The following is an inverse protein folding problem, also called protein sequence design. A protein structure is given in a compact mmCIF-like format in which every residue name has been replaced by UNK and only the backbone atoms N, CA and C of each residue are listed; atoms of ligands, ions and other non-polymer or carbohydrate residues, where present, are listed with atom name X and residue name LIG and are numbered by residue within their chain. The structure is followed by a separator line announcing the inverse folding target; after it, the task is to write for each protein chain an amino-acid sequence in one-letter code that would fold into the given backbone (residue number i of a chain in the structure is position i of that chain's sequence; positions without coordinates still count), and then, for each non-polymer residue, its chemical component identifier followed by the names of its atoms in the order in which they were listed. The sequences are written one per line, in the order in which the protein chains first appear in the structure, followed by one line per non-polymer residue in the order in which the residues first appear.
data_IF_416263067939
#
_entry.id   IF_416263067939
#
_cell.length_a   1.000
_cell.length_b   1.000
_cell.length_c   1.000
_cell.angle_alpha   90.00
_cell.angle_beta   90.00
_cell.angle_gamma   90.00
#
_symmetry.space_group_name_H-M   'P 1'
#
loop_
_entity.id
_entity.type
_entity.pdbx_description
1 polymer ?
#
# COMPACT_ATOMS: atom_id res chain seq x y z
N UNK A 1 3.28 -20.91 -1.86
CA UNK A 1 2.50 -19.91 -2.06
C UNK A 1 2.22 -18.65 -2.26
N UNK A 2 0.93 -18.41 -3.53
CA UNK A 2 0.83 -17.69 -4.13
C UNK A 2 0.73 -16.53 -3.34
N UNK A 3 1.21 -15.34 -3.45
CA UNK A 3 0.88 -14.13 -3.26
C UNK A 3 -0.24 -13.65 -4.14
N UNK A 4 -0.85 -12.86 -3.06
CA UNK A 4 -1.89 -11.53 -3.64
C UNK A 4 -1.60 -10.11 -3.42
N UNK A 5 -2.53 -9.55 -4.50
CA UNK A 5 -2.12 -8.09 -4.34
C UNK A 5 -3.66 -7.13 -3.32
N UNK A 6 -2.45 -6.78 -2.42
CA UNK A 6 -3.43 -6.09 -1.26
C UNK A 6 -3.44 -4.33 -1.81
N UNK A 7 -4.68 -3.23 -1.03
CA UNK A 7 -4.81 -2.20 -0.90
C UNK A 7 -3.76 -2.10 0.50
N UNK A 8 -3.06 -0.68 0.38
CA UNK A 8 -2.56 -0.35 1.87
C UNK A 8 -4.03 0.37 2.47
N UNK A 9 -4.47 -0.08 3.30
CA UNK A 9 -5.13 1.26 4.28
C UNK A 9 -4.59 1.98 4.60
N UNK A 10 -3.87 1.38 5.63
CA UNK A 10 -2.83 2.77 6.47
C UNK A 10 -1.40 2.25 6.50
N UNK A 11 -0.74 2.68 7.26
CA UNK A 11 0.85 2.86 7.32
C UNK A 11 2.00 2.92 5.80
N UNK A 12 2.77 1.90 5.98
CA UNK A 12 3.15 2.24 4.63
C UNK A 12 4.56 0.66 4.56
N UNK A 13 4.21 0.02 3.93
CA UNK A 13 4.36 -1.37 3.26
C UNK A 13 6.05 -1.58 2.20
N UNK A 14 6.50 -2.25 2.23
CA UNK A 14 7.77 -2.34 1.64
C UNK A 14 8.05 -3.20 0.38
N UNK A 15 8.20 -2.68 -0.52
CA UNK A 15 8.06 -4.26 -1.98
C UNK A 15 9.10 -4.69 -1.48
N UNK A 16 9.17 -6.06 -2.43
CA UNK A 16 10.91 -6.86 -2.59
C UNK A 16 11.71 -6.12 -3.45
N UNK A 17 11.13 -4.95 -4.39
CA UNK A 17 11.63 -3.93 -5.53
C UNK A 17 12.25 -2.66 -4.42
N UNK A 18 12.31 -2.92 -2.90
CA UNK A 18 12.93 -1.86 -2.40
C UNK A 18 12.14 -0.64 -1.93
N UNK A 19 11.30 -0.71 -3.19
CA UNK A 19 10.52 0.85 -2.94
C UNK A 19 8.86 0.85 -1.78
N UNK A 20 8.89 1.48 -1.33
CA UNK A 20 7.42 1.67 -0.21
C UNK A 20 6.39 2.27 -0.90
N UNK A 21 5.31 1.40 -0.72
CA UNK A 21 4.30 1.81 -0.84
C UNK A 21 3.29 2.32 0.16
N UNK A 22 2.77 3.42 0.17
CA UNK A 22 1.74 4.04 1.18
C UNK A 22 0.47 3.47 1.31
N UNK A 23 -0.50 4.41 2.13
CA UNK A 23 -1.49 4.55 1.56
C UNK A 23 -2.75 4.57 0.47
N UNK A 24 -3.20 4.06 -0.06
CA UNK A 24 -3.84 3.63 -1.31
C UNK A 24 -3.22 3.28 -2.32
N UNK A 25 -1.58 2.87 -2.27
CA UNK A 25 -1.26 2.25 -2.98
C UNK A 25 -1.12 0.29 -2.50
N UNK A 26 -0.77 -0.43 -4.02
CA UNK A 26 -1.04 -1.84 -3.90
C UNK A 26 0.06 -2.47 -3.24
N UNK A 27 0.03 -3.40 -2.66
CA UNK A 27 1.51 -4.40 -2.82
C UNK A 27 1.05 -5.52 -2.78
N UNK A 28 2.17 -6.53 -3.10
CA UNK A 28 1.91 -7.92 -3.47
C UNK A 28 2.46 -8.56 -2.30
N UNK A 29 1.60 -9.44 -1.33
CA UNK A 29 2.05 -9.99 -0.33
C UNK A 29 1.36 -11.49 0.22
N UNK A 30 2.03 -12.00 0.80
CA UNK A 30 1.31 -13.81 1.31
C UNK A 30 0.60 -13.51 2.18
N UNK A 31 -0.95 -14.18 2.16
CA UNK A 31 -1.82 -14.27 2.99
C UNK A 31 -1.59 -14.13 4.02
N UNK A 32 -0.74 -15.06 4.44
CA UNK A 32 -0.47 -15.01 5.92
C UNK A 32 0.44 -13.76 6.75
N UNK A 33 0.65 -13.02 5.84
CA UNK A 33 1.33 -11.67 6.33
C UNK A 33 -0.12 -10.84 6.23
N UNK A 34 -0.54 -10.87 4.80
CA UNK A 34 -1.61 -10.19 4.70
C UNK A 34 -2.69 -10.30 5.99
N UNK A 35 -3.09 -11.19 6.56
CA UNK A 35 -3.86 -11.42 7.93
C UNK A 35 -2.96 -10.76 8.92
N UNK A 36 -2.49 -10.62 9.40
CA UNK A 36 -1.47 -10.20 10.05
C UNK A 36 -1.68 -8.65 10.37
N UNK A 37 -1.90 -7.97 9.07
CA UNK A 37 -2.24 -6.76 8.70
C UNK A 37 -3.63 -6.22 8.28
N UNK A 38 -4.50 -7.35 8.69
CA UNK A 38 -6.00 -7.16 7.66
C UNK A 38 -6.88 -5.85 8.53
N UNK A 39 -6.28 -4.97 9.69
CA UNK A 39 -6.51 -3.53 9.62
C UNK A 39 -5.93 -2.46 8.56
N UNK A 40 -4.68 -2.96 8.18
CA UNK A 40 -3.70 -2.26 7.15
C UNK A 40 -4.38 -2.13 5.96
N UNK A 41 -4.38 -3.61 5.49
CA UNK A 41 -4.30 -4.01 4.39
C UNK A 41 -5.46 -4.47 3.77
N UNK A 42 -6.23 -4.20 2.96
CA UNK A 42 -7.68 -4.81 1.77
C UNK A 42 -7.78 -5.61 0.83
N UNK A 43 -7.75 -6.71 0.76
CA UNK A 43 -7.56 -7.59 0.06
C UNK A 43 -8.24 -6.68 -1.89
N UNK A 44 -7.25 -7.43 -2.46
CA UNK A 44 -7.81 -6.56 -3.91
C UNK A 44 -8.38 -7.82 -4.81
N UNK A 45 -10.05 -8.00 -4.31
CA UNK A 45 -10.68 -8.62 -4.76
C UNK A 45 -11.11 -8.26 -6.66
N UNK A 46 -10.62 -9.14 -7.98
CA UNK A 46 -10.75 -8.19 -8.66
C UNK A 46 -12.61 -8.81 -9.03
N UNK A 47 -13.01 -7.95 -8.36
CA UNK A 47 -14.74 -7.15 -9.23
C UNK A 47 -14.53 -5.64 -9.19
N UNK A 48 -15.81 -5.29 -10.23
CA UNK A 48 -15.62 -4.24 -10.40
C UNK A 48 -15.77 -2.81 -9.59
N UNK A 49 -14.42 -2.27 -9.04
CA UNK A 49 -14.46 -1.92 -7.63
C UNK A 49 -13.41 -0.39 -8.36
N UNK A 50 -14.12 0.46 -8.79
CA UNK A 50 -13.91 2.23 -8.78
C UNK A 50 -13.34 2.54 -7.59
N UNK A 51 -11.87 2.31 -7.62
CA UNK A 51 -11.43 3.60 -7.14
C UNK A 51 -10.13 4.06 -7.31
N UNK A 52 -10.04 5.50 -7.50
CA UNK A 52 -9.10 6.10 -8.04
C UNK A 52 -7.52 5.82 -7.40
N UNK A 53 -6.57 5.82 -8.02
CA UNK A 53 -5.09 5.57 -7.57
C UNK A 53 -4.90 6.93 -7.09
N UNK A 54 -4.73 7.69 -5.80
CA UNK A 54 -4.67 8.52 -4.81
C UNK A 54 -3.22 8.72 -4.49
N UNK A 55 -2.74 8.94 -5.80
CA UNK A 55 -0.58 9.09 -5.37
C UNK A 55 -0.40 10.05 -4.19
N UNK A 56 -0.45 9.19 -3.42
CA UNK A 56 -0.09 10.44 -1.49
C UNK A 56 1.92 9.60 -1.59
N UNK A 57 1.93 10.25 -2.77
CA UNK A 57 3.51 10.69 -2.97
C UNK A 57 3.79 12.46 -2.15
N UNK A 58 4.38 11.87 -0.95
CA UNK A 58 5.11 12.60 0.25
C UNK A 58 5.48 14.39 -0.84
N UNK A 59 5.07 15.43 -0.47
CA UNK A 59 6.31 16.21 -0.56
C UNK A 59 6.47 17.28 0.80
N UNK A 60 6.87 16.23 1.63
CA UNK A 60 7.96 16.11 2.44
C UNK A 60 9.07 17.74 2.45
N UNK A 61 9.00 18.71 1.75
CA UNK A 61 9.79 19.76 1.74
C UNK A 61 9.47 20.80 2.71
N UNK A 62 9.64 20.42 3.94
CA UNK A 62 10.49 21.44 5.14
C UNK A 62 11.38 22.35 4.82
N UNK A 63 11.36 23.35 4.20
CA UNK A 63 12.43 24.65 3.96
C UNK A 63 12.93 24.91 5.44
N UNK A 64 14.32 25.02 5.77
CA UNK A 64 14.77 26.03 6.52
C UNK A 64 14.92 27.35 6.46
N UNK A 65 14.70 28.55 7.48
CA UNK A 65 14.86 29.76 7.43
C UNK A 65 15.38 30.63 6.48
N UNK A 66 15.49 31.59 5.65
CA UNK A 66 16.15 32.69 5.27
C UNK A 66 15.60 34.19 5.40
#
# INVERSE_FOLDING_TARGET
MPNKTYTVLSGSFRRPDNSLVGQGGVVELPDDVADRFRHQLEVVVPGPSLAPAGDGGRKSKVSPDA
#
